data_IF_692231064765
#
_entry.id   IF_692231064765
#
_cell.length_a   1.000
_cell.length_b   1.000
_cell.length_c   1.000
_cell.angle_alpha   90.00
_cell.angle_beta   90.00
_cell.angle_gamma   90.00
#
_symmetry.space_group_name_H-M   'P 1'
#
loop_
_entity.id
_entity.type
_entity.pdbx_description
1 polymer ?
#
# COMPACT_ATOMS: atom_id res chain seq x y z
N UNK A 1 20.97 3.19 43.14
CA UNK A 1 20.41 1.78 42.49
C UNK A 1 19.88 2.62 41.08
N UNK A 2 19.67 3.67 40.96
CA UNK A 2 18.54 4.20 39.90
C UNK A 2 19.50 4.61 38.62
N UNK A 3 20.99 5.09 38.96
CA UNK A 3 21.37 5.76 37.84
C UNK A 3 22.33 4.90 36.94
N UNK A 4 21.89 3.54 36.92
CA UNK A 4 22.60 2.18 36.28
C UNK A 4 22.03 1.85 35.40
N UNK A 5 20.38 1.88 36.08
CA UNK A 5 19.22 1.14 34.78
C UNK A 5 19.13 2.04 33.36
N UNK A 6 19.16 3.85 33.70
CA UNK A 6 19.03 4.28 32.96
C UNK A 6 20.24 4.62 31.89
N UNK A 7 21.50 4.32 32.12
CA UNK A 7 22.55 3.88 31.20
C UNK A 7 22.53 3.11 30.68
N UNK A 8 22.06 1.96 30.98
CA UNK A 8 21.59 0.51 30.20
C UNK A 8 20.67 0.44 29.41
N UNK A 9 19.87 1.17 29.41
CA UNK A 9 18.56 1.50 28.42
C UNK A 9 19.30 2.59 27.64
N UNK A 10 19.87 3.68 28.01
CA UNK A 10 20.55 4.49 26.69
C UNK A 10 21.28 3.64 25.40
N UNK A 11 22.02 2.96 26.20
CA UNK A 11 23.17 2.26 25.48
C UNK A 11 22.84 0.89 24.62
N UNK A 12 21.62 0.14 25.32
CA UNK A 12 20.87 -0.37 24.15
C UNK A 12 19.60 -0.16 23.12
N UNK A 13 19.62 1.42 23.65
CA UNK A 13 18.59 2.02 22.12
C UNK A 13 19.63 2.72 21.23
N UNK A 14 21.15 3.08 21.77
CA UNK A 14 21.52 3.25 20.51
C UNK A 14 22.62 2.04 19.70
N UNK A 15 22.48 0.76 20.55
CA UNK A 15 22.66 -0.09 19.33
C UNK A 15 21.68 -0.97 18.29
N UNK A 16 20.39 -0.73 18.86
CA UNK A 16 19.14 -0.58 17.98
C UNK A 16 19.28 0.42 16.84
N UNK A 17 19.40 1.63 16.91
CA UNK A 17 19.54 2.61 16.45
C UNK A 17 20.38 2.33 15.13
N UNK A 18 21.85 1.82 15.39
CA UNK A 18 23.17 1.79 14.78
C UNK A 18 22.82 0.45 13.85
N UNK A 19 22.09 -0.30 14.33
CA UNK A 19 21.34 -1.64 14.01
C UNK A 19 20.77 -1.34 12.54
N UNK A 20 19.81 -0.21 12.63
CA UNK A 20 18.72 0.19 11.86
C UNK A 20 18.89 0.95 10.37
N UNK A 21 20.30 1.19 10.22
CA UNK A 21 21.17 1.71 9.19
C UNK A 21 21.48 0.63 8.64
N UNK A 22 21.52 -0.76 8.60
CA UNK A 22 22.01 -1.67 7.83
C UNK A 22 20.89 -2.32 6.65
N UNK A 23 21.21 -2.66 5.50
CA UNK A 23 20.49 -3.14 4.63
C UNK A 23 19.17 -4.14 5.24
N UNK A 24 18.30 -3.94 4.80
CA UNK A 24 17.02 -5.19 4.75
C UNK A 24 17.71 -6.83 4.61
N UNK A 25 17.38 -7.66 4.98
CA UNK A 25 17.33 -9.05 4.75
C UNK A 25 17.06 -8.80 3.58
N UNK A 26 15.80 -9.00 2.70
CA UNK A 26 15.18 -9.05 1.79
C UNK A 26 16.05 -8.35 0.54
N UNK A 27 16.94 -6.98 0.61
CA UNK A 27 17.34 -6.85 -0.13
C UNK A 27 19.34 -7.41 -0.12
N UNK A 28 19.24 -8.30 0.70
CA UNK A 28 20.80 -8.37 0.96
C UNK A 28 21.29 -9.76 0.41
N UNK A 29 22.28 -10.42 -0.29
CA UNK A 29 22.98 -11.57 -0.60
C UNK A 29 22.63 -12.47 0.56
N UNK A 30 22.90 -14.06 0.50
CA UNK A 30 22.60 -14.94 1.31
C UNK A 30 23.89 -14.90 2.08
N UNK A 31 25.11 -14.90 1.20
CA UNK A 31 26.13 -14.32 1.19
C UNK A 31 26.76 -13.64 2.90
N UNK A 32 26.10 -12.34 2.41
CA UNK A 32 26.11 -11.68 3.70
C UNK A 32 25.77 -11.58 4.70
N UNK A 33 24.37 -12.22 4.20
CA UNK A 33 22.84 -13.00 5.92
C UNK A 33 24.26 -13.87 6.58
N UNK A 34 24.62 -14.62 6.06
CA UNK A 34 25.50 -16.22 6.40
C UNK A 34 26.46 -15.04 7.50
N UNK A 35 27.43 -14.52 6.27
CA UNK A 35 28.82 -13.92 7.08
C UNK A 35 27.77 -13.12 8.56
N UNK A 36 26.67 -12.41 8.75
CA UNK A 36 26.36 -11.78 9.82
C UNK A 36 25.95 -12.93 10.84
N UNK A 37 24.98 -13.54 10.74
CA UNK A 37 24.59 -15.01 11.10
C UNK A 37 25.71 -15.89 11.87
N UNK A 38 26.51 -16.10 11.51
CA UNK A 38 27.32 -17.04 11.56
C UNK A 38 28.08 -16.51 13.22
N UNK A 39 28.81 -15.36 13.33
CA UNK A 39 29.67 -15.00 14.25
C UNK A 39 28.34 -15.30 15.50
N UNK A 40 27.26 -14.38 15.50
CA UNK A 40 26.40 -14.53 16.44
C UNK A 40 26.00 -15.92 16.91
N UNK A 41 25.65 -16.83 15.92
CA UNK A 41 25.62 -18.07 16.52
C UNK A 41 26.90 -18.62 17.26
N UNK A 42 27.62 -18.72 16.50
CA UNK A 42 28.96 -19.10 17.45
C UNK A 42 28.83 -17.98 19.13
N UNK A 43 28.41 -17.30 19.22
CA UNK A 43 28.55 -16.54 20.29
C UNK A 43 27.47 -17.21 21.17
N UNK A 44 26.09 -17.47 20.35
CA UNK A 44 24.98 -17.83 21.51
C UNK A 44 25.59 -19.07 22.00
N UNK A 45 26.52 -20.05 21.29
CA UNK A 45 26.84 -21.50 21.68
C UNK A 45 27.73 -20.93 22.94
N UNK A 46 28.95 -20.11 22.71
CA UNK A 46 29.86 -19.97 23.85
C UNK A 46 29.44 -19.15 25.05
N UNK A 47 28.14 -18.10 25.02
CA UNK A 47 27.06 -17.38 25.97
C UNK A 47 26.56 -18.69 26.63
N UNK A 48 26.27 -20.12 25.97
CA UNK A 48 25.52 -20.94 26.97
C UNK A 48 26.76 -22.11 27.47
N UNK A 49 27.77 -21.96 27.36
CA UNK A 49 28.82 -23.04 28.16
C UNK A 49 29.56 -23.99 27.17
N UNK A 50 28.92 -24.21 25.93
CA UNK A 50 29.07 -24.85 24.76
C UNK A 50 30.33 -24.32 23.70
N UNK A 51 31.70 -24.78 24.21
CA UNK A 51 32.50 -24.56 23.06
C UNK A 51 33.20 -25.61 22.43
N UNK A 52 32.81 -26.68 22.44
CA UNK A 52 33.30 -27.72 21.16
C UNK A 52 32.16 -28.06 20.15
N UNK A 53 31.56 -26.46 19.12
CA UNK A 53 31.16 -27.13 18.15
C UNK A 53 31.98 -27.72 16.84
N UNK A 54 30.90 -28.92 16.20
CA UNK A 54 31.67 -28.87 14.73
C UNK A 54 31.56 -27.85 14.07
N UNK A 55 32.12 -27.49 13.30
CA UNK A 55 31.89 -26.18 11.63
C UNK A 55 30.63 -26.79 11.08
N UNK A 56 30.71 -27.66 10.77
CA UNK A 56 29.68 -28.48 9.68
C UNK A 56 28.04 -28.37 10.19
N UNK A 57 28.28 -28.50 11.52
CA UNK A 57 26.51 -27.91 12.42
C UNK A 57 26.71 -26.64 12.38
N UNK A 58 27.41 -26.25 12.68
CA UNK A 58 27.23 -24.32 12.69
C UNK A 58 26.96 -23.84 11.47
N UNK A 59 27.54 -24.61 9.94
CA UNK A 59 27.18 -23.99 8.50
C UNK A 59 25.88 -24.55 8.40
N UNK A 60 25.14 -25.58 8.53
CA UNK A 60 24.06 -26.23 8.47
C UNK A 60 22.60 -25.03 9.32
N UNK A 61 23.46 -24.98 10.30
CA UNK A 61 22.25 -24.57 10.99
C UNK A 61 22.17 -22.36 10.02
N UNK A 62 23.72 -21.91 10.19
CA UNK A 62 23.46 -20.87 9.55
C UNK A 62 22.53 -20.87 8.00
N UNK A 63 22.80 -21.74 7.13
CA UNK A 63 21.94 -21.71 6.12
C UNK A 63 20.65 -22.28 6.32
N UNK A 64 20.67 -22.60 7.14
CA UNK A 64 18.72 -22.85 7.57
C UNK A 64 18.27 -22.04 8.15
N UNK A 65 19.01 -21.07 9.52
CA UNK A 65 18.48 -19.75 9.60
C UNK A 65 18.47 -18.56 8.93
N UNK A 66 19.31 -18.24 7.79
CA UNK A 66 18.95 -17.43 6.63
C UNK A 66 18.26 -17.43 5.96
N UNK A 67 17.23 -18.97 5.69
CA UNK A 67 16.66 -19.32 4.19
C UNK A 67 15.63 -18.55 5.66
N UNK A 68 15.43 -19.27 6.56
CA UNK A 68 14.11 -19.19 7.70
C UNK A 68 13.62 -17.34 7.79
N UNK A 69 14.59 -16.57 8.01
CA UNK A 69 14.58 -15.25 8.53
C UNK A 69 14.35 -14.49 7.26
N UNK A 70 15.08 -14.83 6.17
CA UNK A 70 14.68 -13.97 4.64
C UNK A 70 12.81 -14.42 4.38
N UNK A 71 12.39 -15.65 5.13
CA UNK A 71 11.10 -15.93 4.77
C UNK A 71 9.86 -15.43 5.45
N UNK A 72 10.73 -15.64 6.81
CA UNK A 72 9.32 -15.23 8.17
C UNK A 72 9.86 -12.95 8.61
N UNK A 73 11.01 -13.00 8.25
CA UNK A 73 11.05 -11.66 8.54
C UNK A 73 11.85 -10.58 7.31
N UNK A 74 11.37 -10.60 6.17
CA UNK A 74 11.82 -9.94 5.45
C UNK A 74 12.49 -8.61 5.04
N UNK A 75 12.18 -7.94 5.87
CA UNK A 75 12.12 -6.32 6.40
C UNK A 75 12.71 -6.31 7.18
N UNK A 76 13.67 -7.07 8.22
CA UNK A 76 14.32 -6.94 9.50
C UNK A 76 15.88 -6.62 9.07
N UNK A 77 16.44 -5.61 9.44
CA UNK A 77 17.94 -5.14 9.31
C UNK A 77 18.86 -6.36 9.63
N UNK A 78 20.22 -6.13 8.60
CA UNK A 78 21.02 -6.98 9.15
C UNK A 78 21.13 -7.49 10.11
N UNK A 79 21.76 -6.01 10.82
CA UNK A 79 22.69 -5.83 12.24
C UNK A 79 21.66 -6.16 13.41
N UNK A 80 20.52 -6.24 13.33
CA UNK A 80 19.43 -6.39 14.44
C UNK A 80 19.42 -7.90 14.59
N UNK A 81 19.64 -9.05 13.73
CA UNK A 81 19.76 -10.10 13.83
C UNK A 81 20.89 -10.47 15.27
N UNK A 82 21.99 -10.13 15.11
CA UNK A 82 23.02 -10.37 16.32
C UNK A 82 21.79 -10.54 17.44
N UNK A 83 21.72 -8.85 17.22
CA UNK A 83 20.97 -8.26 18.61
C UNK A 83 19.74 -9.40 19.37
N UNK A 84 19.26 -9.72 18.29
CA UNK A 84 17.82 -10.64 18.55
C UNK A 84 18.36 -11.63 18.90
N UNK A 85 19.42 -12.86 18.98
CA UNK A 85 19.66 -14.24 19.27
C UNK A 85 20.52 -13.58 20.14
N UNK A 86 21.33 -12.61 20.78
CA UNK A 86 21.88 -12.18 22.06
C UNK A 86 20.79 -11.90 23.43
N UNK A 87 19.50 -11.47 23.04
CA UNK A 87 18.67 -11.25 23.83
C UNK A 87 17.55 -12.50 24.02
N UNK A 88 17.93 -12.95 23.29
CA UNK A 88 16.55 -14.42 23.77
C UNK A 88 17.62 -15.75 23.45
N UNK A 89 18.99 -15.83 23.76
CA UNK A 89 20.05 -16.79 24.86
C UNK A 89 19.99 -16.27 25.73
N UNK A 90 19.72 -15.18 26.49
CA UNK A 90 19.97 -14.57 27.25
C UNK A 90 18.67 -14.53 28.04
N UNK A 91 17.44 -14.68 27.55
CA UNK A 91 16.03 -15.30 28.15
C UNK A 91 14.96 -13.85 27.69
N UNK A 92 15.61 -13.05 27.27
CA UNK A 92 14.31 -11.21 26.99
C UNK A 92 13.34 -12.15 26.05
N UNK A 93 13.22 -13.06 25.67
CA UNK A 93 12.27 -13.61 24.88
C UNK A 93 11.53 -14.46 24.54
N UNK A 94 11.57 -15.47 26.02
CA UNK A 94 10.80 -16.46 26.33
C UNK A 94 11.68 -17.81 26.86
N UNK A 95 11.03 -18.73 26.70
CA UNK A 95 11.61 -20.04 27.19
C UNK A 95 12.79 -20.34 26.24
N UNK A 96 13.91 -20.44 26.79
CA UNK A 96 14.97 -20.92 26.10
C UNK A 96 14.93 -22.58 25.76
N UNK A 97 14.94 -23.11 24.25
CA UNK A 97 14.52 -24.19 24.16
C UNK A 97 15.97 -25.03 23.61
N UNK A 98 17.40 -24.46 23.35
CA UNK A 98 18.57 -24.85 23.19
C UNK A 98 18.30 -23.64 22.11
N UNK A 99 19.90 -24.30 21.17
CA UNK A 99 20.55 -23.36 19.97
C UNK A 99 20.14 -24.14 18.95
N UNK A 100 18.97 -24.24 18.16
CA UNK A 100 18.37 -24.75 17.11
C UNK A 100 17.54 -23.50 16.50
N UNK A 101 17.17 -23.77 15.17
CA UNK A 101 16.73 -22.80 14.20
C UNK A 101 15.25 -22.31 14.73
N UNK A 102 14.37 -23.28 15.06
CA UNK A 102 13.26 -22.81 15.68
C UNK A 102 13.59 -21.55 16.44
N UNK A 103 14.03 -21.77 17.66
CA UNK A 103 14.34 -20.66 18.45
C UNK A 103 14.86 -19.94 18.27
N UNK A 104 16.32 -19.99 17.36
CA UNK A 104 16.83 -18.72 17.05
C UNK A 104 15.61 -17.59 15.99
N UNK A 105 15.20 -18.71 15.12
CA UNK A 105 14.17 -17.45 14.73
C UNK A 105 13.12 -16.94 15.09
N UNK A 106 12.40 -17.19 16.44
CA UNK A 106 11.33 -16.96 17.67
C UNK A 106 12.09 -15.71 17.98
N UNK A 107 13.64 -15.64 18.59
CA UNK A 107 14.14 -14.97 19.06
C UNK A 107 14.31 -13.14 18.51
N UNK A 108 14.51 -13.77 16.66
CA UNK A 108 14.17 -12.83 15.47
C UNK A 108 13.20 -12.43 15.53
N UNK A 109 12.19 -13.24 15.58
CA UNK A 109 10.28 -12.60 15.52
C UNK A 109 10.76 -12.06 16.52
N UNK A 110 10.71 -12.62 17.41
CA UNK A 110 10.25 -11.54 19.15
C UNK A 110 10.78 -9.93 19.20
N UNK A 111 12.10 -10.15 18.29
CA UNK A 111 12.75 -8.47 18.33
C UNK A 111 12.00 -7.69 17.48
N UNK A 112 11.78 -8.36 16.48
CA UNK A 112 11.15 -7.48 15.15
C UNK A 112 9.54 -7.32 15.34
N UNK A 113 9.06 -7.62 16.37
CA UNK A 113 7.54 -7.07 16.96
C UNK A 113 7.79 -6.84 18.04
N UNK A 114 9.20 -6.33 18.64
CA UNK A 114 9.57 -5.35 20.33
C UNK A 114 8.54 -4.15 19.83
N UNK A 115 8.08 -3.81 21.25
CA UNK A 115 7.65 -2.46 21.40
C UNK A 115 9.01 -1.43 21.40
N UNK A 116 10.09 -1.58 22.17
CA UNK A 116 11.14 -1.10 21.84
C UNK A 116 11.69 -1.13 20.42
N UNK A 117 11.86 -1.75 19.89
CA UNK A 117 12.43 -1.65 18.51
C UNK A 117 11.16 -0.13 17.48
N UNK A 118 9.92 -0.90 17.08
CA UNK A 118 8.76 -0.03 16.91
C UNK A 118 8.79 1.46 17.56
N UNK A 119 9.45 2.22 19.04
CA UNK A 119 9.43 3.41 19.11
C UNK A 119 10.36 4.06 18.48
N UNK A 120 11.39 3.19 18.59
CA UNK A 120 12.87 3.43 17.63
C UNK A 120 12.96 3.84 16.37
N UNK A 121 12.01 2.56 15.20
CA UNK A 121 11.67 2.87 14.08
C UNK A 121 10.58 4.42 14.00
N UNK A 122 9.76 4.23 14.53
CA UNK A 122 8.95 5.80 14.56
C UNK A 122 9.60 7.06 14.81
N UNK A 123 10.76 7.27 15.96
CA UNK A 123 11.37 7.95 16.23
C UNK A 123 12.75 8.92 14.91
N UNK A 124 12.89 7.50 14.13
CA UNK A 124 13.95 8.05 13.07
C UNK A 124 13.20 8.49 11.74
N UNK A 125 12.93 9.61 12.07
CA UNK A 125 12.69 10.91 10.84
C UNK A 125 13.37 9.87 9.85
N UNK A 126 12.57 9.15 8.46
CA UNK A 126 12.71 9.17 7.24
C UNK A 126 13.09 9.98 6.72
N UNK A 127 13.81 9.97 5.99
CA UNK A 127 15.13 11.00 5.09
C UNK A 127 13.86 11.39 4.43
N UNK A 128 12.76 12.49 4.51
CA UNK A 128 11.88 12.88 3.68
C UNK A 128 12.68 12.52 2.53
N UNK A 129 12.52 12.11 1.51
CA UNK A 129 13.00 12.02 0.03
C UNK A 129 11.89 13.40 -0.75
N UNK A 130 11.95 14.27 -0.57
CA UNK A 130 11.23 15.16 -1.12
C UNK A 130 10.53 14.86 -2.89
N UNK A 131 9.48 13.72 -2.27
CA UNK A 131 8.61 13.62 -3.49
C UNK A 131 8.43 15.28 -4.30
N UNK A 132 9.51 15.24 -5.49
CA UNK A 132 8.59 16.56 -6.06
C UNK A 132 7.21 16.98 -6.64
N UNK A 133 6.72 17.89 -6.28
CA UNK A 133 5.37 17.99 -6.26
C UNK A 133 5.58 17.76 -7.83
N UNK A 134 4.47 17.05 -9.10
CA UNK A 134 4.71 17.50 -10.10
C UNK A 134 4.24 18.86 -10.74
N UNK A 135 5.16 19.62 -11.97
CA UNK A 135 4.68 20.66 -12.44
C UNK A 135 3.27 20.45 -12.92
N UNK A 136 2.48 21.96 -13.41
CA UNK A 136 1.31 21.79 -13.78
C UNK A 136 1.23 21.15 -15.14
N UNK A 137 2.28 21.34 -16.27
CA UNK A 137 2.84 20.45 -16.95
C UNK A 137 2.74 19.11 -17.44
N UNK A 138 3.60 18.47 -15.94
CA UNK A 138 3.76 16.87 -15.68
C UNK A 138 2.25 16.47 -15.71
N UNK A 139 1.28 17.18 -14.78
CA UNK A 139 0.10 16.87 -14.87
C UNK A 139 -0.96 16.78 -15.70
N UNK A 140 -0.75 17.80 -16.79
CA UNK A 140 -1.49 17.92 -18.39
C UNK A 140 -1.09 16.49 -18.70
N UNK A 141 -0.11 16.86 -18.89
CA UNK A 141 0.71 15.37 -19.73
C UNK A 141 0.00 14.37 -19.29
N UNK A 142 0.24 13.80 -18.36
CA UNK A 142 -0.30 13.16 -17.44
C UNK A 142 -2.22 12.62 -17.84
N UNK A 143 -2.38 13.82 -17.29
CA UNK A 143 -3.80 13.90 -17.43
C UNK A 143 -4.60 13.78 -19.25
N UNK A 144 -4.12 14.11 -20.11
CA UNK A 144 -3.86 13.76 -21.76
C UNK A 144 -3.53 12.33 -22.10
N UNK A 145 -2.49 11.80 -21.65
CA UNK A 145 -2.38 10.40 -21.05
C UNK A 145 -3.46 9.47 -20.72
N UNK A 146 -3.87 10.44 -19.74
CA UNK A 146 -5.01 8.81 -19.16
C UNK A 146 -6.50 9.14 -20.30
N UNK A 147 -6.75 10.52 -20.59
CA UNK A 147 -7.79 10.40 -21.43
C UNK A 147 -7.33 9.82 -22.93
N UNK A 148 -6.33 9.81 -23.14
CA UNK A 148 -6.17 8.74 -24.60
C UNK A 148 -6.58 7.15 -24.31
N UNK A 149 -5.79 6.66 -23.18
CA UNK A 149 -6.15 5.57 -22.47
C UNK A 149 -7.58 5.28 -22.47
N UNK A 150 -8.22 6.06 -21.60
CA UNK A 150 -9.49 5.82 -21.22
C UNK A 150 -10.59 5.80 -22.91
N UNK A 151 -10.18 6.05 -23.70
CA UNK A 151 -10.49 6.16 -25.25
C UNK A 151 -10.25 5.05 -25.67
N UNK A 152 -8.96 4.60 -26.13
CA UNK A 152 -8.91 3.50 -26.78
C UNK A 152 -9.39 2.27 -25.66
N UNK A 153 -9.72 2.43 -24.52
CA UNK A 153 -10.10 1.08 -24.08
C UNK A 153 -11.91 1.30 -24.29
N UNK A 154 -11.97 2.27 -24.27
CA UNK A 154 -13.52 2.37 -24.72
C UNK A 154 -13.55 2.04 -25.88
N UNK A 155 -12.60 2.13 -27.13
CA UNK A 155 -13.19 1.48 -28.20
C UNK A 155 -12.95 -0.34 -28.58
N UNK A 156 -12.00 -0.23 -27.54
CA UNK A 156 -11.88 -2.04 -27.80
C UNK A 156 -12.92 -2.90 -26.82
N UNK A 157 -13.50 -2.17 -25.79
CA UNK A 157 -14.64 -2.89 -24.61
C UNK A 157 -16.04 -2.13 -24.81
N UNK A 158 -15.89 -1.22 -25.16
CA UNK A 158 -16.98 -0.27 -25.14
C UNK A 158 -17.58 0.20 -23.50
N UNK A 159 -16.27 0.19 -22.54
CA UNK A 159 -16.24 0.35 -21.27
C UNK A 159 -14.85 1.23 -20.86
N UNK A 160 -14.71 2.29 -19.87
CA UNK A 160 -13.61 2.71 -19.48
C UNK A 160 -13.82 2.90 -17.58
N UNK A 161 -12.86 2.96 -17.30
CA UNK A 161 -12.69 2.78 -16.03
C UNK A 161 -12.95 4.73 -15.61
N UNK A 162 -13.38 5.21 -14.50
CA UNK A 162 -13.87 6.49 -14.74
C UNK A 162 -14.00 7.34 -12.99
N UNK A 163 -13.37 7.05 -12.48
CA UNK A 163 -13.16 7.54 -10.94
C UNK A 163 -13.92 8.81 -10.91
N UNK A 164 -14.74 9.15 -9.65
CA UNK A 164 -15.33 10.42 -9.75
C UNK A 164 -15.12 11.59 -10.60
N UNK A 165 -15.94 10.77 -12.18
CA UNK A 165 -15.70 11.50 -13.25
C UNK A 165 -14.54 12.73 -13.60
N UNK A 166 -13.46 11.56 -12.93
CA UNK A 166 -12.21 12.75 -13.45
C UNK A 166 -11.77 13.05 -14.65
N UNK A 167 -12.01 11.72 -16.11
CA UNK A 167 -11.80 11.27 -16.97
C UNK A 167 -12.81 13.18 -17.58
N UNK A 168 -14.11 13.05 -17.28
CA UNK A 168 -15.35 13.72 -17.88
C UNK A 168 -14.47 15.82 -17.26
N UNK A 169 -14.17 15.35 -16.16
CA UNK A 169 -13.12 16.98 -15.64
C UNK A 169 -12.19 17.11 -16.78
N UNK A 170 -11.94 16.25 -17.10
CA UNK A 170 -10.43 16.41 -17.86
C UNK A 170 -10.45 16.60 -19.19
N UNK A 171 -11.57 16.10 -19.79
CA UNK A 171 -11.63 16.73 -21.11
C UNK A 171 -12.69 18.27 -21.28
N UNK A 172 -13.56 18.10 -20.44
CA UNK A 172 -14.49 19.46 -20.60
C UNK A 172 -13.69 20.73 -20.10
N UNK A 173 -13.36 20.21 -18.85
CA UNK A 173 -12.92 21.07 -17.24
C UNK A 173 -11.18 22.03 -18.10
N UNK A 174 -10.14 20.86 -17.83
CA UNK A 174 -9.12 21.20 -18.08
C UNK A 174 -8.63 21.34 -19.80
N UNK A 175 -9.12 20.22 -20.89
CA UNK A 175 -8.87 20.51 -22.07
C UNK A 175 -10.11 21.22 -22.84
N UNK A 176 -11.19 21.49 -22.34
CA UNK A 176 -12.19 22.18 -23.10
C UNK A 176 -12.55 21.52 -24.78
N UNK A 177 -12.37 20.35 -24.26
CA UNK A 177 -12.68 19.26 -25.85
C UNK A 177 -13.96 19.53 -26.19
N UNK A 178 -15.09 19.50 -25.58
CA UNK A 178 -16.44 19.48 -25.99
C UNK A 178 -17.34 20.48 -25.15
N UNK A 179 -18.33 20.64 -25.55
CA UNK A 179 -19.32 21.64 -24.56
C UNK A 179 -20.50 20.96 -24.75
N UNK A 180 -21.52 21.05 -23.78
CA UNK A 180 -22.81 20.58 -23.75
C UNK A 180 -24.06 21.74 -23.54
N UNK A 181 -24.50 21.61 -24.92
CA UNK A 181 -25.70 22.84 -24.60
C UNK A 181 -26.56 22.28 -23.06
N UNK A 182 -27.66 23.49 -23.00
CA UNK A 182 -28.53 23.67 -21.87
C UNK A 182 -29.10 22.38 -22.21
N UNK A 183 -29.96 22.35 -23.36
CA UNK A 183 -30.56 21.24 -23.32
C UNK A 183 -30.15 19.37 -23.29
N UNK A 184 -28.60 19.57 -23.68
CA UNK A 184 -28.34 18.24 -23.63
C UNK A 184 -27.87 18.20 -21.87
N UNK A 185 -27.60 19.27 -21.68
CA UNK A 185 -26.99 19.08 -19.49
C UNK A 185 -28.78 18.66 -19.38
N UNK A 186 -29.49 19.06 -19.66
CA UNK A 186 -31.12 18.17 -18.76
C UNK A 186 -30.97 16.95 -19.08
N UNK A 187 -30.89 16.61 -20.32
CA UNK A 187 -31.25 15.44 -20.91
C UNK A 187 -30.80 14.25 -20.41
N UNK A 188 -29.22 14.63 -20.11
CA UNK A 188 -27.96 13.46 -19.49
C UNK A 188 -28.37 13.65 -17.80
N UNK A 189 -29.08 14.78 -17.18
CA UNK A 189 -29.73 14.94 -15.97
C UNK A 189 -30.60 14.10 -15.99
N UNK A 190 -31.70 13.78 -16.60
CA UNK A 190 -32.78 12.84 -16.61
C UNK A 190 -32.29 11.48 -16.67
N UNK A 191 -31.45 11.08 -18.10
CA UNK A 191 -30.77 9.55 -17.98
C UNK A 191 -30.10 9.55 -17.06
N UNK A 192 -29.39 10.32 -16.47
CA UNK A 192 -28.63 10.04 -15.30
C UNK A 192 -29.13 9.80 -14.13
N UNK A 193 -30.53 10.12 -14.22
CA UNK A 193 -31.55 10.05 -12.70
C UNK A 193 -31.78 8.26 -13.23
N UNK A 194 -32.43 8.29 -14.00
CA UNK A 194 -32.94 7.29 -14.19
C UNK A 194 -32.38 5.81 -14.03
N UNK A 195 -30.73 6.07 -14.55
CA UNK A 195 -30.07 4.85 -14.58
C UNK A 195 -29.10 4.94 -13.22
N UNK A 196 -28.97 6.27 -12.07
CA UNK A 196 -28.95 6.17 -11.11
C UNK A 196 -29.94 5.04 -9.78
N UNK A 197 -31.12 5.74 -10.38
CA UNK A 197 -32.21 4.36 -9.44
C UNK A 197 -32.01 3.36 -9.38
N UNK A 198 -32.25 2.69 -11.01
CA UNK A 198 -32.23 1.67 -11.52
C UNK A 198 -30.62 0.68 -10.79
N UNK A 199 -29.87 1.45 -10.55
CA UNK A 199 -28.59 1.17 -10.13
C UNK A 199 -28.53 0.68 -8.49
N UNK A 200 -29.26 1.78 -7.83
CA UNK A 200 -29.80 1.54 -6.63
C UNK A 200 -30.60 0.50 -5.93
N UNK A 201 -31.87 0.28 -6.88
CA UNK A 201 -32.58 -0.78 -6.76
C UNK A 201 -31.87 -2.23 -6.75
N UNK A 202 -30.96 -2.74 -7.94
CA UNK A 202 -30.00 -3.58 -8.04
C UNK A 202 -29.48 -3.65 -6.90
N UNK A 203 -28.82 -2.69 -6.25
CA UNK A 203 -28.07 -2.48 -4.50
C UNK A 203 -28.84 -2.98 -3.26
N UNK A 204 -30.25 -2.61 -3.77
CA UNK A 204 -31.25 -3.27 -2.58
C UNK A 204 -31.17 -4.70 -2.43
N UNK A 205 -31.61 -5.07 -3.61
CA UNK A 205 -31.28 -6.68 -3.71
C UNK A 205 -30.69 -7.77 -3.34
N UNK A 206 -28.83 -7.18 -3.35
CA UNK A 206 -27.75 -7.49 -3.18
C UNK A 206 -27.42 -7.31 -1.58
N UNK A 207 -28.07 -6.17 -0.62
CA UNK A 207 -27.69 -5.61 0.47
C UNK A 207 -28.93 -4.95 0.93
N UNK A 208 -29.14 -6.33 1.14
CA UNK A 208 -31.05 -6.29 2.42
C UNK A 208 -30.84 -5.59 3.42
N UNK A 209 -29.79 -5.06 4.07
CA UNK A 209 -29.43 -4.58 5.35
C UNK A 209 -29.14 -3.30 5.33
N UNK A 210 -29.12 -2.84 4.03
CA UNK A 210 -28.50 -1.63 3.55
C UNK A 210 -29.85 -1.15 3.40
N UNK A 211 -31.29 -1.79 2.42
CA UNK A 211 -32.34 -1.24 2.26
C UNK A 211 -32.80 0.39 2.90
N UNK A 212 -33.02 0.28 3.73
CA UNK A 212 -34.02 2.04 4.24
C UNK A 212 -33.03 3.04 3.67
N UNK A 213 -31.64 2.63 4.35
CA UNK A 213 -30.89 3.66 3.17
C UNK A 213 -30.88 3.65 1.79
N UNK A 214 -30.42 3.02 1.26
CA UNK A 214 -31.10 2.85 -0.35
C UNK A 214 -32.25 3.37 -0.99
N UNK A 215 -33.03 3.29 -0.33
CA UNK A 215 -35.03 3.83 -0.21
C UNK A 215 -34.40 5.08 -0.21
N UNK A 216 -33.99 5.62 0.80
CA UNK A 216 -33.98 7.10 1.18
C UNK A 216 -33.38 7.78 0.11
N UNK A 217 -31.74 6.89 -0.42
CA UNK A 217 -30.78 7.47 -1.96
C UNK A 217 -31.71 7.77 -2.90
N UNK A 218 -32.74 6.93 -3.03
CA UNK A 218 -33.52 6.66 -4.44
C UNK A 218 -34.55 7.77 -4.36
N UNK A 219 -35.15 8.37 -3.01
CA UNK A 219 -35.91 9.36 -3.31
C UNK A 219 -35.14 10.63 -3.42
N UNK A 220 -33.96 10.53 -2.45
CA UNK A 220 -33.29 11.66 -2.72
C UNK A 220 -32.96 11.98 -4.33
N UNK A 221 -32.28 10.95 -4.76
CA UNK A 221 -32.08 11.20 -6.26
C UNK A 221 -33.48 11.92 -7.39
N UNK A 222 -34.90 11.06 -7.24
CA UNK A 222 -35.81 11.39 -7.67
C UNK A 222 -36.20 12.91 -7.45
N UNK A 223 -35.80 13.53 -6.22
CA UNK A 223 -36.56 14.88 -5.78
C UNK A 223 -35.40 15.49 -6.16
N UNK A 224 -34.18 15.15 -6.62
CA UNK A 224 -33.00 16.10 -6.85
C UNK A 224 -32.28 16.57 -5.68
N UNK A 225 -32.70 16.06 -4.44
CA UNK A 225 -32.31 16.50 -3.12
C UNK A 225 -30.82 17.23 -2.92
N UNK A 226 -30.46 18.44 -2.97
CA UNK A 226 -28.94 18.93 -2.94
C UNK A 226 -28.51 18.53 -1.47
N UNK A 227 -27.11 18.31 -1.97
CA UNK A 227 -25.96 17.77 -1.28
C UNK A 227 -25.69 16.03 -0.64
N UNK A 228 -27.26 15.68 -1.21
CA UNK A 228 -27.10 14.38 -0.37
C UNK A 228 -26.65 13.22 -1.67
N UNK A 229 -26.46 12.00 -0.58
CA UNK A 229 -25.81 10.95 -1.51
C UNK A 229 -26.51 10.41 -2.67
N UNK A 230 -28.29 10.31 -2.88
CA UNK A 230 -28.92 10.37 -4.01
C UNK A 230 -28.88 10.80 -5.25
N UNK A 231 -28.09 12.63 -5.01
CA UNK A 231 -27.91 13.11 -6.09
C UNK A 231 -26.49 13.09 -6.32
N UNK A 232 -25.53 12.72 -5.90
CA UNK A 232 -24.21 12.87 -6.14
C UNK A 232 -23.81 11.11 -7.02
N UNK A 233 -25.66 10.47 -6.69
CA UNK A 233 -24.94 9.28 -7.98
C UNK A 233 -25.80 9.73 -8.82
N UNK A 234 -26.58 10.44 -9.16
CA UNK A 234 -27.76 11.35 -10.24
C UNK A 234 -26.51 11.93 -11.13
N UNK A 235 -25.24 12.96 -10.69
CA UNK A 235 -24.75 13.57 -11.57
C UNK A 235 -23.71 12.62 -11.66
N UNK A 236 -22.88 11.74 -11.00
CA UNK A 236 -22.37 10.43 -11.42
C UNK A 236 -22.29 9.87 -12.51
N UNK A 237 -23.58 9.16 -12.83
CA UNK A 237 -24.28 8.92 -13.77
C UNK A 237 -24.33 9.54 -14.94
N UNK A 238 -24.64 10.33 -14.98
CA UNK A 238 -25.55 12.04 -15.95
C UNK A 238 -23.64 12.29 -16.31
N UNK A 239 -23.11 12.75 -15.69
CA UNK A 239 -21.30 12.91 -16.10
C UNK A 239 -20.99 11.40 -17.11
N UNK A 240 -20.86 10.17 -16.60
CA UNK A 240 -20.50 9.25 -16.99
C UNK A 240 -20.66 9.01 -18.45
N UNK A 241 -22.57 9.05 -18.52
CA UNK A 241 -23.34 9.45 -19.91
C UNK A 241 -23.03 9.96 -20.90
N UNK A 242 -22.43 11.42 -20.23
CA UNK A 242 -22.33 12.44 -21.48
C UNK A 242 -20.78 12.13 -21.99
N UNK A 243 -19.73 11.70 -21.07
CA UNK A 243 -18.68 11.48 -21.88
C UNK A 243 -18.41 10.68 -23.00
N UNK A 244 -19.65 9.54 -22.22
CA UNK A 244 -20.09 8.00 -23.30
C UNK A 244 -20.23 8.42 -24.52
N UNK A 245 -21.31 9.03 -24.42
CA UNK A 245 -21.71 9.88 -26.07
C UNK A 245 -20.97 10.48 -26.48
N UNK A 246 -19.98 11.38 -26.03
CA UNK A 246 -18.91 12.39 -26.62
C UNK A 246 -17.79 11.00 -27.52
N UNK A 247 -17.09 10.12 -26.62
CA UNK A 247 -16.76 9.33 -26.86
C UNK A 247 -17.00 8.27 -28.45
N UNK A 248 -18.18 8.00 -28.31
CA UNK A 248 -19.11 7.55 -29.30
C UNK A 248 -19.46 8.10 -30.56
N UNK A 249 -19.04 9.76 -30.32
CA UNK A 249 -19.23 10.54 -31.23
C UNK A 249 -17.86 10.46 -32.40
N UNK A 250 -16.89 10.56 -31.43
CA UNK A 250 -15.33 10.35 -31.40
C UNK A 250 -14.93 9.12 -32.89
N UNK A 251 -15.75 7.63 -32.34
CA UNK A 251 -15.61 6.91 -32.96
C UNK A 251 -16.56 6.72 -34.41
N UNK A 252 -17.31 7.20 -34.61
CA UNK A 252 -18.60 7.24 -35.48
C UNK A 252 -17.95 8.07 -36.69
N UNK A 253 -17.17 9.52 -36.06
CA UNK A 253 -16.83 10.38 -36.93
C UNK A 253 -15.12 10.15 -37.45
N UNK A 254 -14.32 9.10 -36.69
CA UNK A 254 -13.57 8.39 -37.15
C UNK A 254 -12.12 9.54 -36.33
N UNK A 255 -12.57 10.14 -35.53
CA UNK A 255 -11.42 11.03 -35.17
C UNK A 255 -10.49 10.47 -34.37
N UNK A 256 -9.44 10.55 -34.17
CA UNK A 256 -8.45 10.16 -33.32
C UNK A 256 -8.08 11.42 -32.16
N UNK A 257 -8.47 11.31 -30.76
CA UNK A 257 -8.46 11.67 -29.82
C UNK A 257 -6.73 12.68 -29.71
N UNK A 258 -5.98 11.98 -30.20
CA UNK A 258 -4.59 12.73 -30.34
C UNK A 258 -4.20 14.12 -31.16
N UNK A 259 -5.52 13.87 -32.15
CA UNK A 259 -5.36 15.26 -32.75
C UNK A 259 -6.43 16.69 -32.36
N UNK A 260 -6.78 16.45 -30.72
CA UNK A 260 -7.56 17.25 -30.44
C UNK A 260 -6.73 17.47 -29.10
N UNK A 261 -5.69 17.43 -28.87
CA UNK A 261 -4.66 17.28 -27.64
C UNK A 261 -3.41 17.92 -28.10
#
# INVERSE_FOLDING_TARGET
MENKIGLIQANANSEIEIALASPQVRSTTKLAIDAVIQPAVYKAFMDRGQFEIEQEKIDHLVSSLSDSIKQSCPNIRLNEIPIAIKKGVLGEYGDYMGINVVSLVNFVKAHYASSERLNIVKGIQSPSIEKKTPSEEEIIQKDKELLITSFERFKSTGFYEDHGNYIYKIAVKKLNLFDLSEERKKQYLELGKNRAIEKIQSEIFQHPNSRNKLLLEIKEAQDLVPYTDGIRRVYKESLQMALTDWFKSLEEMEIDIKTLL
#
